data_IF_237624935288
#
_entry.id   IF_237624935288
#
_cell.length_a   1.000
_cell.length_b   1.000
_cell.length_c   1.000
_cell.angle_alpha   90.00
_cell.angle_beta   90.00
_cell.angle_gamma   90.00
#
_symmetry.space_group_name_H-M   'P 1'
#
loop_
_entity.id
_entity.type
_entity.pdbx_description
1 polymer ?
#
# COMPACT_ATOMS: atom_id res chain seq x y z
N UNK A 1 38.18 63.53 -48.83
CA UNK A 1 36.83 62.92 -49.35
C UNK A 1 36.28 61.90 -48.38
N UNK A 2 34.89 62.15 -47.70
CA UNK A 2 34.85 61.28 -46.68
C UNK A 2 34.49 59.88 -46.62
N UNK A 3 34.23 59.31 -45.76
CA UNK A 3 33.41 57.78 -45.67
C UNK A 3 33.47 57.18 -44.36
N UNK A 4 32.38 57.76 -44.12
CA UNK A 4 31.68 57.08 -42.61
C UNK A 4 30.31 56.51 -42.65
N UNK A 5 29.35 55.82 -42.15
CA UNK A 5 29.19 54.33 -42.44
C UNK A 5 28.04 54.05 -42.49
N UNK A 6 27.36 52.66 -43.50
CA UNK A 6 25.71 52.63 -43.42
C UNK A 6 25.73 51.24 -42.19
N UNK A 7 25.43 51.76 -41.71
CA UNK A 7 24.51 50.75 -40.28
C UNK A 7 23.61 49.65 -40.93
N UNK A 8 24.20 48.70 -41.38
CA UNK A 8 23.40 47.47 -41.11
C UNK A 8 22.76 46.77 -40.21
N UNK A 9 21.36 47.35 -40.01
CA UNK A 9 20.20 46.88 -38.59
C UNK A 9 20.01 45.54 -38.73
N UNK A 10 20.32 44.58 -38.27
CA UNK A 10 20.16 43.16 -38.11
C UNK A 10 19.06 43.30 -37.64
N UNK A 11 17.60 43.52 -37.86
CA UNK A 11 15.90 42.83 -37.57
C UNK A 11 16.31 41.57 -37.20
N UNK A 12 16.58 41.25 -35.33
CA UNK A 12 16.60 39.21 -34.79
C UNK A 12 15.37 39.88 -34.85
N UNK A 13 14.65 38.56 -35.29
CA UNK A 13 13.39 37.75 -35.56
C UNK A 13 13.38 36.70 -34.23
N UNK A 14 12.84 36.81 -33.02
CA UNK A 14 13.05 36.04 -31.72
C UNK A 14 11.85 35.09 -32.08
N UNK A 15 12.37 33.67 -32.39
CA UNK A 15 11.64 32.61 -32.52
C UNK A 15 11.41 32.22 -31.65
N UNK A 16 10.50 32.70 -30.95
CA UNK A 16 9.56 31.79 -29.59
C UNK A 16 9.44 30.93 -29.30
N UNK A 17 10.27 29.78 -29.49
CA UNK A 17 9.72 28.32 -29.00
C UNK A 17 9.41 27.82 -27.66
N UNK A 18 7.68 27.61 -28.06
CA UNK A 18 7.28 27.64 -26.86
C UNK A 18 7.37 26.08 -26.53
N UNK A 19 8.61 25.69 -25.95
CA UNK A 19 8.75 23.63 -25.26
C UNK A 19 7.40 23.23 -25.30
N UNK A 20 6.93 22.54 -25.53
CA UNK A 20 5.57 21.45 -25.15
C UNK A 20 6.28 20.44 -24.72
N UNK A 21 6.17 20.67 -22.93
CA UNK A 21 6.74 19.43 -22.33
C UNK A 21 5.47 18.83 -22.47
N UNK A 22 5.87 16.93 -22.79
CA UNK A 22 4.74 15.99 -22.86
C UNK A 22 4.85 15.51 -21.41
N UNK A 23 3.68 16.57 -21.14
CA UNK A 23 2.90 15.65 -19.77
C UNK A 23 2.96 14.39 -20.20
N UNK A 24 3.92 13.39 -19.83
CA UNK A 24 3.06 11.41 -20.19
C UNK A 24 2.68 11.29 -18.51
N UNK A 25 1.02 10.68 -19.09
CA UNK A 25 0.54 10.23 -17.93
C UNK A 25 1.48 8.98 -17.05
N UNK A 26 1.83 9.15 -15.86
CA UNK A 26 2.40 8.43 -14.80
C UNK A 26 0.91 7.46 -14.71
N UNK A 27 1.03 6.09 -14.93
CA UNK A 27 0.08 5.06 -14.73
C UNK A 27 0.51 4.66 -13.35
N UNK A 28 -0.13 4.26 -12.74
CA UNK A 28 0.24 3.32 -11.54
C UNK A 28 0.40 1.87 -11.91
N UNK A 29 1.62 1.24 -11.53
CA UNK A 29 1.87 -0.10 -12.51
C UNK A 29 0.70 -0.84 -11.32
N UNK A 30 0.12 -1.72 -12.35
CA UNK A 30 -1.02 -2.87 -11.81
C UNK A 30 -0.22 -3.83 -11.21
N UNK A 31 -1.05 -4.21 -10.14
CA UNK A 31 -0.43 -5.09 -9.17
C UNK A 31 -0.83 -6.49 -9.63
N UNK A 32 -0.53 -7.74 -9.98
CA UNK A 32 -0.92 -8.34 -10.28
C UNK A 32 -1.77 -9.29 -8.85
N UNK A 33 -3.01 -10.10 -9.43
CA UNK A 33 -3.76 -10.64 -8.23
C UNK A 33 -2.65 -11.82 -8.12
N UNK A 34 -2.03 -12.11 -6.80
CA UNK A 34 -0.77 -13.46 -6.42
C UNK A 34 -1.28 -13.94 -5.22
N UNK A 35 -2.26 -13.18 -4.28
CA UNK A 35 -3.31 -13.71 -3.12
C UNK A 35 -4.20 -14.18 -2.53
N UNK A 36 -4.93 -15.00 -2.22
CA UNK A 36 -5.93 -15.75 -1.98
C UNK A 36 -5.87 -15.80 -1.01
N UNK A 37 -6.94 -15.70 -0.24
CA UNK A 37 -7.42 -16.15 1.50
C UNK A 37 -8.44 -17.24 1.23
N UNK A 38 -8.17 -18.43 2.09
CA UNK A 38 -9.25 -18.93 2.92
C UNK A 38 -9.69 -19.40 3.65
N UNK A 39 -10.70 -18.76 4.27
CA UNK A 39 -10.88 -18.60 5.98
C UNK A 39 -11.75 -19.64 6.12
N UNK A 40 -11.93 -20.24 7.17
CA UNK A 40 -12.62 -21.55 7.71
C UNK A 40 -12.87 -21.17 9.22
N UNK A 41 -13.82 -21.66 9.87
CA UNK A 41 -14.31 -21.42 11.80
C UNK A 41 -12.87 -21.45 12.44
N UNK A 42 -11.45 -22.46 12.11
CA UNK A 42 -11.10 -22.46 12.92
C UNK A 42 -9.31 -21.96 12.13
N UNK A 43 -9.28 -22.17 10.54
CA UNK A 43 -7.85 -22.21 10.08
C UNK A 43 -8.38 -20.64 8.96
N UNK A 44 -7.30 -20.38 8.69
CA UNK A 44 -7.08 -19.37 7.82
C UNK A 44 -5.87 -19.79 6.62
N UNK A 45 -5.50 -19.23 5.55
CA UNK A 45 -4.57 -20.34 5.01
C UNK A 45 -4.58 -18.83 4.02
N UNK A 46 -3.07 -18.25 3.31
CA UNK A 46 -2.74 -17.88 2.21
C UNK A 46 -2.42 -18.50 1.31
N UNK A 47 -3.14 -18.31 0.15
CA UNK A 47 -2.42 -19.12 -1.40
C UNK A 47 -1.85 -17.98 -1.38
N UNK A 48 -0.60 -17.99 -1.75
CA UNK A 48 1.34 -17.26 -2.19
C UNK A 48 0.74 -18.03 -4.13
N UNK A 49 0.47 -17.66 -5.00
CA UNK A 49 0.83 -18.26 -6.71
C UNK A 49 1.57 -18.18 -6.52
N UNK A 50 2.58 -16.80 -6.49
CA UNK A 50 3.92 -16.49 -7.09
C UNK A 50 4.99 -17.34 -6.33
N UNK A 51 4.73 -17.79 -4.96
CA UNK A 51 5.44 -18.53 -4.81
C UNK A 51 5.34 -20.59 -4.76
N UNK A 52 4.05 -20.47 -5.10
CA UNK A 52 3.67 -21.75 -5.66
C UNK A 52 2.92 -22.58 -4.27
N UNK A 53 2.73 -21.99 -2.98
CA UNK A 53 2.93 -22.18 -1.40
C UNK A 53 1.95 -21.88 -0.77
N UNK A 54 1.20 -22.11 0.24
CA UNK A 54 0.46 -22.03 1.01
C UNK A 54 0.64 -21.85 2.47
N UNK A 55 0.31 -20.77 3.03
CA UNK A 55 0.99 -20.51 4.54
C UNK A 55 -0.76 -20.42 5.18
N UNK A 56 -0.48 -20.84 6.54
CA UNK A 56 -1.15 -21.39 7.75
C UNK A 56 -1.54 -20.16 8.35
N UNK A 57 -2.00 -18.91 9.24
CA UNK A 57 -2.33 -18.18 10.17
C UNK A 57 -2.38 -19.27 11.40
N UNK A 58 -1.09 -19.19 12.28
CA UNK A 58 -1.59 -20.20 13.62
C UNK A 58 -2.50 -19.67 14.16
N UNK A 59 -3.93 -19.92 14.78
CA UNK A 59 -4.53 -19.60 15.81
C UNK A 59 -4.33 -19.77 17.12
N UNK A 60 -4.61 -19.06 17.54
CA UNK A 60 -4.19 -19.42 19.43
C UNK A 60 -5.19 -20.19 19.55
N UNK A 61 -5.30 -20.39 21.11
CA UNK A 61 -6.74 -20.96 21.74
C UNK A 61 -8.02 -19.82 22.22
N UNK A 62 -8.92 -20.09 21.70
CA UNK A 62 -9.82 -19.18 21.65
C UNK A 62 -10.12 -18.03 21.04
N UNK A 63 -9.05 -18.51 20.38
CA UNK A 63 -8.56 -17.26 19.01
C UNK A 63 -10.36 -17.27 17.90
N UNK A 64 -10.90 -16.11 17.43
CA UNK A 64 -11.94 -16.43 16.61
C UNK A 64 -11.66 -15.04 15.87
N UNK A 65 -11.37 -14.98 14.61
CA UNK A 65 -11.77 -14.32 13.00
C UNK A 65 -13.17 -13.57 13.42
N UNK A 66 -12.68 -12.39 13.42
CA UNK A 66 -13.80 -10.98 13.50
C UNK A 66 -14.10 -10.53 12.08
N UNK A 67 -13.09 -10.33 11.55
CA UNK A 67 -13.42 -9.82 10.22
C UNK A 67 -11.93 -10.18 9.19
N UNK A 68 -11.95 -9.84 7.68
CA UNK A 68 -10.89 -10.29 7.00
C UNK A 68 -11.04 -9.48 5.95
N UNK A 69 -9.40 -8.85 5.05
CA UNK A 69 -9.70 -8.20 3.88
C UNK A 69 -8.71 -8.95 2.86
N UNK A 70 -8.97 -9.03 1.41
CA UNK A 70 -7.75 -9.49 0.85
C UNK A 70 -7.81 -8.93 -0.61
N UNK A 71 -6.60 -8.11 -0.21
CA UNK A 71 -6.25 -7.46 -2.02
C UNK A 71 -5.26 -8.40 -2.92
N UNK A 72 -4.38 -7.79 -4.06
CA UNK A 72 -3.49 -8.51 -5.07
C UNK A 72 -1.98 -9.08 -4.48
N UNK A 73 -1.64 -8.70 -3.68
CA UNK A 73 -0.53 -8.96 -2.58
C UNK A 73 -0.72 -8.93 -1.23
N UNK A 74 -1.58 -8.42 -0.79
CA UNK A 74 -1.40 -8.24 1.02
C UNK A 74 -2.95 -9.01 1.31
N UNK A 75 -3.03 -9.46 2.59
CA UNK A 75 -4.34 -9.80 2.91
C UNK A 75 -4.31 -9.33 4.55
N UNK A 76 -5.41 -9.00 5.09
CA UNK A 76 -5.27 -8.42 6.51
C UNK A 76 -6.61 -9.44 7.52
N UNK A 77 -5.99 -10.29 8.67
CA UNK A 77 -6.92 -10.65 8.84
C UNK A 77 -7.28 -10.20 10.71
N UNK A 78 -8.60 -10.07 11.09
CA UNK A 78 -8.53 -9.41 12.39
C UNK A 78 -9.19 -10.54 13.43
N UNK A 79 -8.63 -10.56 14.27
CA UNK A 79 -8.78 -11.98 15.54
C UNK A 79 -9.52 -10.87 16.32
N UNK A 80 -10.35 -11.74 17.70
CA UNK A 80 -10.72 -11.18 19.13
C UNK A 80 -9.52 -10.95 19.92
N UNK A 81 -7.95 -11.01 19.49
CA UNK A 81 -6.57 -10.70 19.67
C UNK A 81 -5.52 -10.17 19.51
N UNK A 82 -5.81 -10.43 18.13
CA UNK A 82 -4.35 -9.36 17.29
C UNK A 82 -5.32 -9.08 15.96
N UNK A 83 -4.24 -8.39 15.44
CA UNK A 83 -4.33 -7.71 13.67
C UNK A 83 -3.13 -8.74 13.25
N UNK A 84 -3.35 -9.29 11.82
CA UNK A 84 -2.54 -10.41 11.60
C UNK A 84 -2.59 -10.17 10.01
N UNK A 85 -1.48 -9.28 8.94
CA UNK A 85 -1.29 -8.81 8.08
C UNK A 85 -0.46 -10.50 7.21
N UNK A 86 -0.75 -10.69 6.18
CA UNK A 86 0.16 -11.57 5.41
C UNK A 86 0.66 -10.92 3.93
N UNK A 87 1.63 -10.64 3.59
CA UNK A 87 2.40 -10.16 2.50
C UNK A 87 3.11 -11.07 1.57
N UNK A 88 2.63 -11.13 0.66
CA UNK A 88 3.15 -12.10 -0.64
C UNK A 88 4.49 -11.78 -0.67
N UNK A 89 5.00 -11.11 -0.95
CA UNK A 89 6.30 -10.55 -0.64
C UNK A 89 7.35 -10.91 -0.02
N UNK A 90 6.89 -10.12 1.36
CA UNK A 90 7.75 -10.51 2.68
C UNK A 90 7.41 -11.72 3.02
N UNK A 91 6.55 -12.76 2.38
CA UNK A 91 6.92 -14.13 2.57
C UNK A 91 6.01 -14.64 4.22
N UNK A 92 5.33 -14.35 4.25
CA UNK A 92 4.54 -14.42 5.70
C UNK A 92 3.25 -14.03 6.30
N UNK A 93 2.74 -14.40 7.53
CA UNK A 93 2.13 -13.76 8.37
C UNK A 93 2.95 -13.17 9.14
N UNK A 94 2.05 -11.85 9.67
CA UNK A 94 3.28 -10.84 10.50
C UNK A 94 1.83 -10.16 11.34
N UNK A 95 2.30 -10.38 12.89
CA UNK A 95 1.04 -10.01 13.73
C UNK A 95 1.31 -8.95 14.91
N UNK A 96 0.10 -8.16 15.07
CA UNK A 96 -0.08 -7.16 15.99
C UNK A 96 -0.80 -7.12 17.36
N UNK A 97 -0.34 -7.54 18.00
CA UNK A 97 -1.47 -6.99 19.78
C UNK A 97 -2.24 -6.26 19.27
N UNK A 98 -3.68 -7.02 19.55
CA UNK A 98 -4.48 -5.72 20.19
C UNK A 98 -4.72 -5.06 21.53
N UNK A 99 -5.02 -3.89 21.88
CA UNK A 99 -5.11 -3.30 22.74
C UNK A 99 -6.37 -3.53 23.51
N UNK A 100 -6.17 -3.69 25.39
CA UNK A 100 -7.53 -3.57 25.90
C UNK A 100 -8.72 -2.80 25.81
N UNK A 101 -9.86 -3.16 25.05
CA UNK A 101 -10.63 -2.34 24.12
C UNK A 101 -10.66 -2.12 23.26
N UNK A 102 -9.86 -2.31 22.91
CA UNK A 102 -9.67 -1.51 20.86
C UNK A 102 -10.38 -2.31 19.94
N UNK A 103 -11.36 -1.08 19.55
CA UNK A 103 -12.64 -1.37 18.77
C UNK A 103 -11.91 -0.91 16.79
N UNK A 104 -12.01 -2.08 16.12
CA UNK A 104 -12.03 -1.39 14.88
C UNK A 104 -12.52 -0.90 14.12
N UNK A 105 -12.53 0.42 13.40
CA UNK A 105 -13.55 1.33 12.83
C UNK A 105 -13.60 1.17 11.84
N UNK A 106 -12.41 1.13 10.89
CA UNK A 106 -12.35 0.69 9.40
C UNK A 106 -10.79 0.04 9.00
N UNK A 107 -11.02 -0.77 7.64
CA UNK A 107 -10.00 -1.66 7.08
C UNK A 107 -9.99 -1.43 5.63
N UNK A 108 -8.80 -0.99 5.21
CA UNK A 108 -8.79 -0.22 3.96
C UNK A 108 -7.21 -1.70 3.39
N UNK A 109 -7.59 -2.06 2.25
CA UNK A 109 -6.72 -3.25 1.67
C UNK A 109 -6.42 -3.31 0.37
N UNK A 110 -5.58 -2.54 -0.07
CA UNK A 110 -4.83 -2.39 -1.54
C UNK A 110 -3.47 -3.06 -1.81
N UNK A 111 -3.77 -3.38 -3.14
CA UNK A 111 -2.15 -4.23 -3.55
C UNK A 111 -1.33 -4.56 -2.23
N UNK A 112 -0.02 -3.94 -2.09
CA UNK A 112 0.72 -4.74 -0.91
C UNK A 112 0.18 -3.60 0.17
N UNK A 113 -0.39 -2.87 0.48
CA UNK A 113 -0.96 -2.36 1.22
C UNK A 113 -1.94 -2.50 2.14
N UNK A 114 -2.26 -2.40 3.31
CA UNK A 114 -2.99 -2.35 4.44
C UNK A 114 -3.45 -0.75 5.43
N UNK A 115 -4.43 -0.53 6.16
CA UNK A 115 -4.46 0.57 6.80
C UNK A 115 -5.62 0.10 7.80
N UNK A 116 -5.35 -0.26 8.95
CA UNK A 116 -6.42 -0.01 9.52
C UNK A 116 -6.57 1.02 10.74
N UNK A 117 -8.16 1.79 10.94
CA UNK A 117 -8.20 2.79 12.41
C UNK A 117 -9.03 1.84 13.31
N UNK A 118 -8.49 2.43 14.10
CA UNK A 118 -9.47 1.78 15.91
C UNK A 118 -9.47 2.97 16.16
N UNK A 119 -10.21 2.96 17.15
CA UNK A 119 -10.44 3.83 18.29
C UNK A 119 -9.25 4.20 19.16
N UNK A 120 -8.44 3.51 18.87
CA UNK A 120 -6.95 3.63 20.00
C UNK A 120 -5.89 4.17 18.98
N UNK A 121 -5.47 3.79 17.62
CA UNK A 121 -4.46 4.02 16.78
C UNK A 121 -4.67 3.29 15.44
N UNK A 122 -4.15 4.11 14.52
CA UNK A 122 -3.82 3.95 13.23
C UNK A 122 -2.79 3.27 13.12
N UNK A 123 -3.06 1.86 12.14
CA UNK A 123 -1.66 1.11 11.76
C UNK A 123 -2.01 0.66 10.32
N UNK A 124 -0.59 0.95 9.72
CA UNK A 124 -0.27 0.75 8.37
C UNK A 124 0.38 -0.81 7.86
N UNK A 125 0.23 -1.80 7.43
CA UNK A 125 0.74 -2.82 7.10
C UNK A 125 1.61 -2.51 5.69
N UNK A 126 2.65 -2.83 5.30
CA UNK A 126 3.40 -2.84 3.84
C UNK A 126 4.17 -4.43 3.37
N UNK A 127 2.96 -5.01 2.65
CA UNK A 127 3.24 -6.43 2.45
C UNK A 127 4.73 -6.66 1.25
N UNK A 128 5.29 -5.96 0.97
CA UNK A 128 6.53 -6.06 0.47
C UNK A 128 7.57 -6.27 1.34
N UNK A 129 7.57 -5.43 2.97
CA UNK A 129 8.61 -6.00 3.55
C UNK A 129 8.36 -6.38 5.04
N UNK A 130 6.66 -6.68 5.15
CA UNK A 130 6.34 -7.39 6.18
C UNK A 130 5.88 -5.99 7.63
N UNK A 131 6.33 -5.26 7.34
CA UNK A 131 6.28 -3.88 8.13
C UNK A 131 5.16 -3.63 8.63
N UNK A 132 5.06 -3.32 10.34
CA UNK A 132 3.98 -2.52 10.72
C UNK A 132 4.46 -1.25 11.24
N UNK A 133 3.72 -0.12 10.98
CA UNK A 133 3.91 1.04 11.17
C UNK A 133 2.47 1.45 12.75
N UNK A 134 2.48 2.40 13.10
CA UNK A 134 1.16 2.82 13.88
C UNK A 134 1.59 4.46 14.41
N UNK A 135 0.80 5.10 14.57
CA UNK A 135 0.66 6.22 15.44
C UNK A 135 -0.54 6.35 16.37
N UNK A 136 -0.35 6.55 17.39
CA UNK A 136 -1.80 6.49 18.55
C UNK A 136 -2.74 7.58 17.55
N UNK A 137 -4.07 7.30 18.09
CA UNK A 137 -5.01 8.97 17.57
C UNK A 137 -5.19 9.77 19.21
N UNK A 138 -5.09 11.13 18.82
CA UNK A 138 -5.43 11.82 19.95
C UNK A 138 -6.94 11.48 19.88
N UNK A 139 -7.12 11.61 22.08
CA UNK A 139 -8.54 11.65 22.01
C UNK A 139 -9.18 13.12 21.34
N UNK A 140 -10.11 13.19 20.47
CA UNK A 140 -11.04 13.90 20.02
C UNK A 140 -12.42 13.92 21.17
#
# INVERSE_FOLDING_TARGET
MRSDPISRRSIIAGLLLVQLLPCTPVFADEVEKILFLVVEKRDVVASNTRAGRFDRLEMHAKETVRDYKVANATAVVITNQRFSAYGAQAGGWQSKRRQAGEKVQSIEVADYSATLVTNDRILNFYGRSGTWSEIRRGVQ
#
